data_IF_753319409749
#
_entry.id   IF_753319409749
#
_cell.length_a   1.000
_cell.length_b   1.000
_cell.length_c   1.000
_cell.angle_alpha   90.00
_cell.angle_beta   90.00
_cell.angle_gamma   90.00
#
_symmetry.space_group_name_H-M   'P 1'
#
loop_
_entity.id
_entity.type
_entity.pdbx_description
1 polymer ?
#
# COMPACT_ATOMS: atom_id res chain seq x y z
N UNK A 1 -9.31 -3.12 -38.58
CA UNK A 1 -10.19 -3.38 -37.63
C UNK A 1 -9.83 -3.65 -36.41
N UNK A 2 -10.22 -2.93 -35.62
CA UNK A 2 -10.00 -2.61 -33.62
C UNK A 2 -10.97 -3.74 -33.15
N UNK A 3 -10.08 -4.14 -32.54
CA UNK A 3 -11.10 -5.17 -31.00
C UNK A 3 -12.35 -4.23 -30.46
N UNK A 4 -13.23 -4.94 -29.56
CA UNK A 4 -13.76 -3.70 -29.16
C UNK A 4 -13.01 -4.02 -27.72
N UNK A 5 -12.88 -2.62 -26.88
CA UNK A 5 -12.28 -2.22 -26.02
C UNK A 5 -12.82 -2.93 -24.57
N UNK A 6 -12.07 -3.76 -24.32
CA UNK A 6 -12.38 -5.03 -23.21
C UNK A 6 -12.34 -3.65 -21.87
N UNK A 7 -13.42 -3.60 -21.55
CA UNK A 7 -13.64 -2.64 -19.91
C UNK A 7 -12.94 -3.23 -19.25
N UNK A 8 -11.69 -3.79 -18.76
CA UNK A 8 -10.97 -4.17 -18.10
C UNK A 8 -10.82 -3.31 -16.68
N UNK A 9 -11.78 -3.46 -15.68
CA UNK A 9 -11.24 -2.77 -14.29
C UNK A 9 -10.01 -3.73 -13.34
N UNK A 10 -9.11 -3.09 -13.54
CA UNK A 10 -7.70 -3.31 -12.62
C UNK A 10 -7.14 -3.48 -11.50
N UNK A 11 -7.29 -4.40 -10.94
CA UNK A 11 -7.34 -4.29 -9.08
C UNK A 11 -5.75 -4.28 -9.40
N UNK A 12 -4.99 -3.46 -8.20
CA UNK A 12 -3.57 -2.92 -8.35
C UNK A 12 -3.69 -3.15 -7.00
N UNK A 13 -1.81 -4.53 -6.13
CA UNK A 13 -2.44 -4.55 -5.20
C UNK A 13 -0.80 -4.10 -4.76
N UNK A 14 -0.53 -3.22 -3.86
CA UNK A 14 0.76 -2.70 -3.25
C UNK A 14 1.17 -3.14 -2.26
N UNK A 15 2.59 -3.36 -1.70
CA UNK A 15 3.13 -3.36 -0.52
C UNK A 15 4.25 -2.88 -0.22
N UNK A 16 4.26 -1.77 0.13
CA UNK A 16 4.91 -0.79 0.71
C UNK A 16 5.42 -0.88 2.19
N UNK A 17 6.89 -1.56 2.00
CA UNK A 17 7.63 -1.18 3.70
C UNK A 17 8.02 0.34 4.01
N UNK A 18 7.55 0.68 5.05
CA UNK A 18 7.79 2.02 5.48
C UNK A 18 8.94 1.64 6.65
N UNK A 19 10.31 2.00 6.56
CA UNK A 19 11.27 2.01 7.50
C UNK A 19 10.97 3.23 8.23
N UNK A 20 11.25 2.82 9.73
CA UNK A 20 10.67 3.62 10.95
C UNK A 20 12.51 4.38 11.08
N UNK A 21 12.55 5.53 10.88
CA UNK A 21 14.14 6.06 10.58
C UNK A 21 14.78 6.19 12.13
N UNK A 22 13.63 6.25 13.46
CA UNK A 22 14.69 5.48 14.84
C UNK A 22 13.24 5.00 15.54
N UNK A 23 14.12 3.81 16.41
CA UNK A 23 13.08 3.35 17.15
C UNK A 23 12.74 3.93 18.42
N UNK A 24 13.36 5.45 19.03
CA UNK A 24 12.75 5.52 19.82
C UNK A 24 11.70 6.62 19.29
N UNK A 25 11.23 6.70 17.73
CA UNK A 25 10.17 7.14 17.52
C UNK A 25 8.83 6.12 16.98
N UNK A 26 8.98 5.01 17.27
CA UNK A 26 7.91 4.08 17.10
C UNK A 26 6.47 4.10 17.92
N UNK A 27 7.02 4.68 19.20
CA UNK A 27 5.68 4.57 20.27
C UNK A 27 4.84 5.96 19.72
N UNK A 28 5.44 7.18 19.00
CA UNK A 28 4.63 8.42 18.44
C UNK A 28 3.96 7.99 17.10
N UNK A 29 4.52 6.69 16.48
CA UNK A 29 3.56 6.45 15.26
C UNK A 29 2.51 5.98 15.03
N UNK A 30 1.38 6.89 15.75
CA UNK A 30 0.00 6.55 15.65
C UNK A 30 -0.90 6.80 14.43
N UNK A 31 -0.49 6.93 13.22
CA UNK A 31 -0.97 6.96 11.74
C UNK A 31 -1.50 5.70 11.65
N UNK A 32 -0.39 4.41 12.01
CA UNK A 32 -0.78 3.28 11.80
C UNK A 32 -1.32 2.09 12.39
N UNK A 33 -1.58 2.95 13.49
CA UNK A 33 -1.91 1.96 14.74
C UNK A 33 -3.53 1.42 14.63
N UNK A 34 -3.13 0.14 14.40
CA UNK A 34 -4.16 -0.27 14.24
C UNK A 34 -4.94 -0.95 12.69
N UNK A 35 -3.70 -0.24 11.58
CA UNK A 35 -3.60 -0.98 9.91
C UNK A 35 -2.90 -1.59 10.01
N UNK A 36 -1.36 -1.56 10.59
CA UNK A 36 -0.53 -1.80 10.15
C UNK A 36 0.20 -3.02 10.89
N UNK A 37 0.55 -3.82 10.84
CA UNK A 37 1.63 -4.99 11.56
C UNK A 37 3.28 -4.32 11.50
N UNK A 38 3.99 -4.82 12.77
CA UNK A 38 5.42 -3.83 13.12
C UNK A 38 6.09 -5.16 12.58
N UNK A 39 7.14 -5.25 11.98
CA UNK A 39 8.16 -6.17 11.49
C UNK A 39 9.37 -5.64 12.17
N UNK A 40 10.25 -6.37 12.26
CA UNK A 40 11.37 -6.31 12.80
C UNK A 40 12.18 -6.82 11.40
N UNK A 41 13.51 -6.73 10.99
CA UNK A 41 13.94 -7.05 10.09
C UNK A 41 15.34 -6.64 10.51
N UNK A 42 16.77 -7.25 9.62
CA UNK A 42 17.87 -6.53 9.57
C UNK A 42 18.27 -5.68 9.86
N UNK A 43 17.79 -4.78 8.84
CA UNK A 43 17.84 -3.21 9.37
C UNK A 43 16.83 -2.41 9.85
N UNK A 44 16.49 -2.64 11.20
CA UNK A 44 15.53 -2.38 12.19
C UNK A 44 14.02 -2.40 12.17
N UNK A 45 13.46 -1.71 12.51
CA UNK A 45 11.69 -1.50 12.91
C UNK A 45 10.94 -0.85 11.57
N UNK A 46 10.52 -1.58 11.12
CA UNK A 46 9.70 -1.44 9.84
C UNK A 46 7.63 -1.61 10.13
N UNK A 47 7.41 -0.84 9.30
CA UNK A 47 5.48 -0.55 9.21
C UNK A 47 5.50 -1.59 7.68
N UNK A 48 4.62 -2.31 7.51
CA UNK A 48 4.13 -2.85 6.34
C UNK A 48 2.95 -2.15 6.31
N UNK A 49 2.93 -1.67 4.90
CA UNK A 49 1.32 -0.88 4.40
C UNK A 49 1.06 -1.79 3.39
N UNK A 50 -0.38 -2.13 3.02
CA UNK A 50 -0.61 -2.48 1.73
C UNK A 50 -1.83 -2.15 1.54
N UNK A 51 -1.83 -1.65 0.13
CA UNK A 51 -2.80 -1.09 -0.23
C UNK A 51 -3.07 -1.91 -1.63
N UNK A 52 -4.99 -1.07 -1.74
CA UNK A 52 -5.09 -2.39 -2.68
C UNK A 52 -6.27 -1.34 -3.22
N UNK A 53 -5.71 -1.14 -4.65
CA UNK A 53 -6.66 0.56 -5.46
C UNK A 53 -7.24 -0.73 -6.32
N UNK A 54 -8.29 -0.27 -7.04
CA UNK A 54 -9.22 -0.85 -8.26
C UNK A 54 -9.30 0.46 -8.97
N UNK A 55 -8.44 0.31 -10.22
CA UNK A 55 -8.52 1.23 -11.43
C UNK A 55 -9.24 0.67 -12.47
N UNK A 56 -10.08 2.17 -13.09
CA UNK A 56 -10.59 2.44 -14.13
C UNK A 56 -9.34 2.15 -15.64
N UNK A 57 -9.90 1.63 -16.45
CA UNK A 57 -9.03 2.00 -18.06
C UNK A 57 -8.93 3.32 -18.47
N UNK A 58 -8.98 4.42 -17.72
CA UNK A 58 -8.85 5.71 -17.97
C UNK A 58 -7.67 6.24 -16.70
N UNK A 59 -6.93 5.22 -15.62
CA UNK A 59 -6.16 5.20 -14.44
C UNK A 59 -7.13 6.18 -13.54
N UNK A 60 -8.35 6.33 -13.33
CA UNK A 60 -9.40 6.83 -12.63
C UNK A 60 -9.16 5.93 -10.99
N UNK A 61 -9.17 6.24 -9.89
CA UNK A 61 -9.33 5.16 -8.39
C UNK A 61 -11.22 5.05 -8.43
N UNK A 62 -10.98 3.96 -8.33
CA UNK A 62 -12.96 3.20 -8.17
C UNK A 62 -13.01 3.12 -6.63
N UNK A 63 -11.79 2.43 -6.42
CA UNK A 63 -12.31 2.21 -4.49
C UNK A 63 -10.44 1.95 -4.26
N UNK A 64 -10.42 2.11 -3.09
CA UNK A 64 -9.16 1.89 -1.99
C UNK A 64 -9.58 0.37 -0.65
#
# INVERSE_FOLDING_TARGET
MLLPHSRLSLAFVDSSKLQVCHNLRIFKHQVFKGTSKRGKGTMGWFYDFKLYLIINDQGGIISV
#
